data_IF_026746154025
#
_entry.id   IF_026746154025
#
_cell.length_a   1.000
_cell.length_b   1.000
_cell.length_c   1.000
_cell.angle_alpha   90.00
_cell.angle_beta   90.00
_cell.angle_gamma   90.00
#
_symmetry.space_group_name_H-M   'P 1'
#
loop_
_entity.id
_entity.type
_entity.pdbx_description
1 polymer ?
#
# COMPACT_ATOMS: atom_id res chain seq x y z
N UNK A 1 -2.20 -1.26 -30.23
CA UNK A 1 -0.79 0.00 -29.98
C UNK A 1 -0.72 1.25 -30.69
N UNK A 2 -0.55 2.04 -31.08
CA UNK A 2 -0.06 3.31 -31.92
C UNK A 2 1.31 3.10 -31.78
N UNK A 3 2.15 3.62 -33.47
CA UNK A 3 3.56 4.02 -33.00
C UNK A 3 3.98 4.51 -34.04
N UNK A 4 4.79 5.56 -33.48
CA UNK A 4 5.30 6.05 -34.74
C UNK A 4 6.59 5.77 -35.52
N UNK A 5 6.13 6.20 -37.00
CA UNK A 5 7.31 5.57 -38.12
C UNK A 5 8.25 6.82 -37.77
N UNK A 6 9.51 6.67 -37.49
CA UNK A 6 10.93 7.44 -37.42
C UNK A 6 11.14 7.96 -38.93
N UNK A 7 10.62 7.86 -39.71
CA UNK A 7 11.05 8.25 -41.10
C UNK A 7 10.18 9.17 -41.67
N UNK A 8 8.57 8.48 -41.24
CA UNK A 8 7.58 9.83 -41.87
C UNK A 8 6.54 10.41 -40.75
N UNK A 9 7.27 10.18 -39.59
CA UNK A 9 6.67 11.03 -38.79
C UNK A 9 4.78 10.55 -38.33
N UNK A 10 4.43 9.93 -38.92
CA UNK A 10 3.16 9.34 -39.14
C UNK A 10 2.73 8.33 -38.10
N UNK A 11 1.76 8.28 -37.06
CA UNK A 11 0.79 6.78 -36.53
C UNK A 11 0.88 5.97 -37.65
N UNK A 12 1.49 4.58 -37.22
CA UNK A 12 0.52 3.32 -37.33
C UNK A 12 -0.03 2.52 -36.39
N UNK A 13 -0.75 1.52 -36.54
CA UNK A 13 -1.47 0.52 -35.10
C UNK A 13 -1.14 -0.59 -35.29
N UNK A 14 -0.92 -1.11 -34.46
CA UNK A 14 -0.46 -2.57 -34.24
C UNK A 14 -0.85 -3.22 -33.32
N UNK A 15 -1.25 -4.73 -33.24
CA UNK A 15 -2.13 -5.74 -32.45
C UNK A 15 -0.98 -6.56 -31.65
N UNK A 16 -1.24 -7.20 -30.83
CA UNK A 16 -0.61 -8.18 -30.44
C UNK A 16 0.58 -8.70 -30.70
N UNK A 17 1.11 -9.86 -31.44
CA UNK A 17 2.50 -10.23 -31.81
C UNK A 17 2.58 -9.50 -33.16
N UNK A 18 2.21 -8.65 -33.76
CA UNK A 18 2.43 -7.85 -35.10
C UNK A 18 3.09 -6.51 -34.81
N UNK A 19 3.46 -6.02 -33.24
CA UNK A 19 4.01 -4.97 -32.43
C UNK A 19 5.41 -5.09 -32.64
N UNK A 20 5.98 -4.14 -33.72
CA UNK A 20 7.42 -4.51 -34.02
C UNK A 20 8.12 -3.38 -32.70
N UNK A 21 9.80 -4.26 -32.91
CA UNK A 21 10.69 -2.78 -31.95
C UNK A 21 10.56 -1.95 -31.78
N UNK A 22 10.42 -1.30 -30.92
CA UNK A 22 10.40 0.67 -31.14
C UNK A 22 10.86 1.14 -30.01
N UNK A 23 11.08 2.22 -29.79
CA UNK A 23 12.13 3.43 -29.00
C UNK A 23 10.68 3.78 -27.90
N UNK A 24 11.11 4.14 -26.37
CA UNK A 24 10.16 4.73 -26.15
C UNK A 24 10.56 5.90 -25.13
N UNK A 25 9.92 7.30 -25.14
CA UNK A 25 9.69 8.42 -24.18
C UNK A 25 9.40 8.16 -23.09
N UNK A 26 10.30 8.59 -21.99
CA UNK A 26 9.86 8.96 -20.49
C UNK A 26 10.06 10.24 -20.66
N UNK A 27 8.88 11.37 -20.23
CA UNK A 27 9.43 12.70 -19.87
C UNK A 27 8.03 13.53 -18.49
N UNK A 28 8.74 14.45 -18.77
CA UNK A 28 7.16 14.86 -17.79
C UNK A 28 6.67 15.99 -18.74
N UNK A 29 5.42 16.16 -18.51
CA UNK A 29 4.73 17.01 -19.10
C UNK A 29 5.08 18.38 -19.30
N UNK A 30 4.86 19.08 -20.42
CA UNK A 30 5.44 20.35 -20.35
C UNK A 30 3.76 21.20 -21.39
N UNK A 31 4.12 22.48 -21.20
CA UNK A 31 3.30 22.90 -21.86
C UNK A 31 3.33 22.93 -23.55
N UNK A 32 1.92 22.79 -24.12
CA UNK A 32 2.01 22.37 -25.84
C UNK A 32 2.57 21.22 -26.08
N UNK A 33 2.69 20.45 -25.44
CA UNK A 33 2.53 18.93 -25.58
C UNK A 33 1.52 18.56 -26.96
N UNK A 34 1.74 17.99 -28.01
CA UNK A 34 1.37 16.96 -29.48
C UNK A 34 0.51 16.18 -29.27
N UNK A 35 -1.15 16.06 -29.11
CA UNK A 35 -1.88 15.09 -29.15
C UNK A 35 -1.91 14.53 -29.83
N UNK A 36 -2.56 13.23 -30.14
CA UNK A 36 -2.51 12.25 -31.18
C UNK A 36 -3.31 12.88 -32.45
N UNK A 37 -4.30 13.91 -32.02
CA UNK A 37 -5.14 14.72 -33.03
C UNK A 37 -4.21 16.00 -33.74
N UNK A 38 -3.23 16.66 -32.85
CA UNK A 38 -2.26 17.47 -33.90
C UNK A 38 -1.28 16.73 -34.26
N UNK A 39 -0.78 15.98 -34.14
CA UNK A 39 0.11 14.60 -34.97
C UNK A 39 -0.30 14.51 -36.31
N UNK A 40 -2.14 13.85 -36.30
CA UNK A 40 -2.73 13.90 -37.68
C UNK A 40 -2.36 14.98 -38.46
N UNK A 41 -2.05 15.69 -38.48
CA UNK A 41 -1.74 17.03 -39.58
C UNK A 41 -0.11 17.54 -38.90
N UNK A 42 0.72 16.54 -39.43
CA UNK A 42 2.10 17.23 -39.18
C UNK A 42 2.67 18.97 -39.35
N UNK A 43 2.08 19.26 -40.41
CA UNK A 43 2.15 21.29 -40.69
C UNK A 43 1.89 21.83 -39.07
N UNK A 44 0.58 21.51 -38.27
CA UNK A 44 0.72 21.86 -37.26
C UNK A 44 1.32 21.49 -36.27
N UNK A 45 1.25 19.97 -36.30
CA UNK A 45 2.29 19.28 -34.91
C UNK A 45 3.89 20.07 -35.23
N UNK A 46 4.55 20.49 -36.26
CA UNK A 46 5.60 20.43 -36.30
C UNK A 46 5.64 22.86 -36.06
N UNK A 47 4.73 23.08 -35.31
CA UNK A 47 5.06 24.64 -34.94
C UNK A 47 4.86 24.57 -33.52
N UNK A 48 4.47 23.58 -33.02
CA UNK A 48 4.13 23.10 -31.44
C UNK A 48 5.71 22.96 -30.77
N UNK A 49 5.58 23.70 -29.24
CA UNK A 49 6.73 23.64 -28.44
C UNK A 49 7.51 21.73 -28.62
N UNK A 50 6.19 21.11 -28.07
CA UNK A 50 6.26 19.77 -27.69
C UNK A 50 6.62 18.75 -28.76
N UNK A 51 6.19 19.21 -30.11
CA UNK A 51 7.23 18.76 -31.41
C UNK A 51 8.64 17.73 -31.05
N UNK A 52 9.01 18.69 -30.48
CA UNK A 52 11.08 19.17 -30.86
C UNK A 52 11.36 17.54 -30.04
N UNK A 53 10.82 17.12 -28.62
CA UNK A 53 10.42 16.28 -28.18
C UNK A 53 10.27 14.66 -29.02
N UNK A 54 9.10 14.80 -29.65
CA UNK A 54 8.92 13.80 -30.59
C UNK A 54 10.26 13.67 -31.93
N UNK A 55 10.69 14.64 -32.42
CA UNK A 55 11.52 14.69 -33.52
C UNK A 55 12.71 13.91 -32.84
N UNK A 56 12.75 14.36 -31.84
CA UNK A 56 14.49 14.20 -31.58
C UNK A 56 14.18 12.73 -31.23
N UNK A 57 13.18 12.28 -29.88
CA UNK A 57 12.96 10.35 -30.12
C UNK A 57 12.62 9.72 -31.25
N UNK A 58 12.34 10.19 -32.23
CA UNK A 58 12.74 9.05 -33.87
C UNK A 58 14.11 9.07 -34.04
N UNK A 59 14.52 10.92 -34.22
CA UNK A 59 16.56 10.22 -34.65
C UNK A 59 17.32 10.10 -33.89
N UNK A 60 16.79 10.01 -32.50
CA UNK A 60 17.79 8.77 -31.30
C UNK A 60 16.89 7.32 -31.87
N UNK A 61 16.00 6.65 -31.99
CA UNK A 61 15.59 5.57 -32.22
C UNK A 61 16.32 5.25 -33.70
N UNK A 62 16.51 6.12 -34.82
CA UNK A 62 16.80 5.96 -35.62
C UNK A 62 18.19 5.67 -35.29
N UNK A 63 18.97 6.34 -34.67
CA UNK A 63 20.51 6.06 -34.71
C UNK A 63 20.90 4.62 -33.57
N UNK A 64 19.62 4.38 -33.04
CA UNK A 64 19.48 2.89 -32.81
C UNK A 64 18.90 1.92 -33.72
N UNK A 65 18.99 1.82 -34.52
CA UNK A 65 18.46 1.38 -35.77
C UNK A 65 16.88 0.51 -35.57
N UNK A 66 15.86 1.61 -35.02
CA UNK A 66 14.77 1.43 -34.94
C UNK A 66 13.75 1.87 -36.03
N UNK A 67 12.67 1.49 -36.58
CA UNK A 67 11.91 1.60 -37.35
C UNK A 67 10.66 2.63 -36.90
N UNK A 68 10.50 2.27 -35.52
CA UNK A 68 9.23 2.93 -34.43
C UNK A 68 9.93 3.74 -33.42
N UNK A 69 9.13 4.37 -32.46
CA UNK A 69 9.41 5.13 -31.64
C UNK A 69 7.54 5.09 -30.70
N UNK A 70 7.66 5.36 -30.07
CA UNK A 70 6.06 5.49 -28.28
C UNK A 70 6.44 6.82 -27.65
N UNK A 71 5.42 8.04 -27.80
CA UNK A 71 5.38 8.90 -26.53
C UNK A 71 3.82 8.59 -26.48
N UNK A 72 3.63 8.98 -24.98
CA UNK A 72 2.26 8.69 -24.60
C UNK A 72 1.33 9.93 -24.69
N UNK A 73 2.22 11.45 -25.57
CA UNK A 73 1.36 12.59 -25.19
C UNK A 73 0.72 12.40 -26.87
N UNK A 74 0.93 11.46 -28.02
CA UNK A 74 0.06 11.73 -28.76
C UNK A 74 -0.13 10.13 -29.78
N UNK A 75 0.38 8.59 -28.89
CA UNK A 75 0.13 7.75 -28.97
C UNK A 75 -0.54 6.81 -28.52
N UNK A 76 -1.63 7.68 -27.90
CA UNK A 76 -2.60 6.93 -26.69
C UNK A 76 -3.70 8.10 -27.57
N UNK A 77 -4.94 7.78 -27.58
CA UNK A 77 -6.32 8.54 -27.93
C UNK A 77 -6.46 8.82 -26.73
N UNK A 78 -6.36 10.26 -26.22
CA UNK A 78 -7.45 10.33 -24.61
C UNK A 78 -8.44 10.66 -25.05
N UNK A 79 -9.26 10.91 -25.99
CA UNK A 79 -10.70 11.42 -26.46
C UNK A 79 -11.38 9.90 -26.08
N UNK A 80 -10.89 8.77 -26.23
CA UNK A 80 -11.73 7.63 -26.16
C UNK A 80 -11.13 7.04 -24.83
N UNK A 81 -12.33 6.96 -23.84
CA UNK A 81 -12.22 6.52 -22.51
C UNK A 81 -11.65 5.06 -22.28
N UNK A 82 -12.08 4.32 -23.52
CA UNK A 82 -11.55 2.82 -23.76
C UNK A 82 -9.91 3.33 -23.76
N UNK A 83 -9.78 3.10 -24.68
CA UNK A 83 -8.52 3.31 -25.19
C UNK A 83 -7.54 3.75 -23.93
N UNK A 84 -7.89 4.76 -23.29
CA UNK A 84 -6.93 5.81 -22.26
C UNK A 84 -7.03 4.44 -21.19
N UNK A 85 -8.18 3.96 -20.78
CA UNK A 85 -8.13 2.79 -19.82
C UNK A 85 -7.43 1.63 -19.60
N UNK A 86 -8.06 0.80 -21.09
CA UNK A 86 -6.75 -0.35 -22.03
C UNK A 86 -5.19 0.25 -21.55
N UNK A 87 -4.70 1.79 -22.24
CA UNK A 87 -3.41 2.24 -22.41
C UNK A 87 -3.23 2.40 -20.84
N UNK A 88 -3.49 3.05 -19.59
CA UNK A 88 -3.26 2.98 -18.48
C UNK A 88 -2.82 1.36 -18.05
N UNK A 89 -3.63 0.47 -18.24
CA UNK A 89 -3.31 -0.70 -17.73
C UNK A 89 -2.49 -1.59 -18.61
N UNK A 90 -2.21 -1.50 -20.06
CA UNK A 90 -0.60 -1.64 -20.32
C UNK A 90 0.66 -0.90 -20.08
N UNK A 91 0.25 0.06 -19.37
CA UNK A 91 1.62 1.21 -19.36
C UNK A 91 2.78 0.41 -19.28
N UNK A 92 2.62 -0.20 -18.14
CA UNK A 92 3.96 -1.03 -17.77
C UNK A 92 4.55 -1.79 -18.62
N UNK A 93 4.12 -2.77 -19.34
CA UNK A 93 4.25 -3.60 -20.74
C UNK A 93 4.61 -2.34 -22.05
N UNK A 94 4.39 -1.51 -21.74
CA UNK A 94 4.56 -0.66 -23.37
C UNK A 94 6.15 -0.17 -22.60
N UNK A 95 6.24 0.09 -21.61
CA UNK A 95 7.31 0.56 -21.43
C UNK A 95 8.78 -1.09 -21.16
N UNK A 96 8.05 -2.02 -20.31
CA UNK A 96 8.69 -3.50 -20.57
C UNK A 96 9.29 -3.83 -21.99
N UNK A 97 8.33 -3.83 -23.10
CA UNK A 97 8.50 -4.24 -24.19
C UNK A 97 9.59 -3.38 -25.25
N UNK A 98 9.62 -2.19 -24.24
CA UNK A 98 10.29 -1.45 -25.64
C UNK A 98 11.68 -1.42 -25.29
N UNK A 99 12.27 -1.64 -26.37
CA UNK A 99 13.68 -1.96 -26.99
C UNK A 99 14.66 -0.53 -26.07
N UNK A 100 14.24 0.10 -26.33
CA UNK A 100 15.39 1.59 -25.49
C UNK A 100 14.07 2.87 -24.79
N UNK A 101 14.37 3.11 -23.86
CA UNK A 101 13.71 3.99 -23.10
C UNK A 101 14.77 5.43 -22.63
N UNK A 102 14.37 6.41 -23.42
CA UNK A 102 14.82 7.42 -23.42
C UNK A 102 13.90 8.34 -22.68
N UNK A 103 15.17 8.54 -21.09
CA UNK A 103 14.65 9.66 -20.17
C UNK A 103 14.74 10.97 -20.35
N UNK A 104 14.30 11.86 -21.46
CA UNK A 104 14.02 13.36 -21.21
C UNK A 104 14.03 14.38 -20.62
N UNK A 105 15.09 14.79 -19.06
CA UNK A 105 15.41 15.69 -17.95
C UNK A 105 15.04 17.10 -18.93
N UNK A 106 14.37 17.66 -18.30
CA UNK A 106 13.71 19.33 -19.30
C UNK A 106 14.27 19.80 -18.24
N UNK A 107 14.58 19.78 -16.50
CA UNK A 107 15.23 20.96 -15.88
C UNK A 107 16.66 20.24 -15.35
N UNK A 108 17.32 19.59 -16.21
CA UNK A 108 18.91 19.60 -16.29
C UNK A 108 19.36 20.11 -17.26
N UNK A 109 20.62 21.17 -17.12
CA UNK A 109 21.66 21.33 -18.26
C UNK A 109 23.08 20.64 -18.34
N UNK A 110 23.18 20.18 -16.95
CA UNK A 110 24.46 19.38 -16.91
C UNK A 110 24.82 18.55 -18.19
N UNK A 111 25.86 18.86 -18.46
CA UNK A 111 26.90 18.07 -19.81
C UNK A 111 27.32 16.85 -19.60
N UNK A 112 27.46 15.58 -20.14
CA UNK A 112 28.42 14.46 -19.61
C UNK A 112 29.72 14.93 -19.76
N UNK A 113 30.56 14.85 -18.60
CA UNK A 113 32.15 14.99 -18.39
C UNK A 113 32.93 13.79 -18.45
N UNK A 114 34.07 13.47 -18.88
CA UNK A 114 34.88 12.09 -19.16
C UNK A 114 35.13 12.29 -18.16
N UNK A 115 34.95 11.82 -16.89
CA UNK A 115 35.20 12.03 -15.61
C UNK A 115 34.68 10.57 -14.81
N UNK A 116 35.71 10.01 -13.98
CA UNK A 116 34.96 8.51 -13.21
C UNK A 116 33.93 8.64 -12.21
N UNK A 117 34.24 10.59 -11.56
CA UNK A 117 33.54 10.69 -10.62
C UNK A 117 31.71 12.09 -10.44
N UNK A 118 31.76 11.31 -12.67
CA UNK A 118 31.07 12.25 -13.05
C UNK A 118 29.32 12.12 -12.62
N UNK A 119 29.04 10.78 -12.47
CA UNK A 119 27.79 9.82 -12.15
C UNK A 119 27.25 10.60 -10.32
N UNK A 120 28.92 10.84 -9.61
CA UNK A 120 28.40 11.12 -8.17
C UNK A 120 28.17 12.44 -7.91
N UNK A 121 28.64 13.17 -9.02
CA UNK A 121 28.59 14.84 -9.27
C UNK A 121 27.19 15.65 -10.00
N UNK A 122 26.11 14.82 -10.74
CA UNK A 122 25.46 14.54 -11.46
C UNK A 122 24.29 14.17 -10.59
N UNK A 123 24.15 13.17 -9.60
CA UNK A 123 23.33 13.20 -8.44
C UNK A 123 22.40 14.17 -7.91
N UNK A 124 22.90 15.12 -6.79
CA UNK A 124 22.36 16.24 -6.54
C UNK A 124 21.27 17.10 -7.75
N UNK A 125 22.00 17.08 -9.18
CA UNK A 125 21.02 17.68 -10.21
C UNK A 125 19.99 16.69 -10.82
N UNK A 126 19.97 15.12 -10.66
CA UNK A 126 19.09 14.37 -10.66
C UNK A 126 18.26 14.83 -9.89
N UNK A 127 18.12 14.46 -8.60
CA UNK A 127 17.58 14.34 -7.21
C UNK A 127 16.68 15.34 -7.34
N UNK A 128 17.17 17.03 -8.16
CA UNK A 128 16.40 18.42 -7.80
C UNK A 128 15.32 18.27 -9.29
N UNK A 129 15.53 17.06 -10.41
CA UNK A 129 14.52 16.79 -11.70
C UNK A 129 13.02 16.39 -11.08
N UNK A 130 12.01 17.04 -11.54
CA UNK A 130 10.65 16.76 -11.38
C UNK A 130 10.22 15.18 -11.69
N UNK A 131 11.32 14.90 -13.06
CA UNK A 131 11.13 13.44 -13.40
C UNK A 131 11.19 12.10 -12.22
N UNK A 132 11.83 12.62 -11.74
CA UNK A 132 11.99 11.59 -9.63
C UNK A 132 10.82 11.75 -9.17
N UNK A 133 10.00 12.54 -9.11
CA UNK A 133 8.73 13.17 -8.37
C UNK A 133 7.89 12.85 -8.97
N UNK A 134 7.83 12.33 -10.08
CA UNK A 134 6.59 12.04 -10.65
C UNK A 134 5.80 10.97 -10.33
N UNK A 135 4.52 10.46 -10.59
CA UNK A 135 4.21 9.38 -9.92
C UNK A 135 4.31 8.45 -11.21
N UNK A 136 4.08 8.57 -12.31
CA UNK A 136 4.07 8.07 -13.56
C UNK A 136 5.08 7.80 -13.56
N UNK A 137 6.55 8.12 -13.85
CA UNK A 137 8.22 7.76 -14.08
C UNK A 137 8.77 6.23 -13.26
N UNK A 138 7.77 6.21 -12.61
CA UNK A 138 8.44 5.07 -11.73
C UNK A 138 8.30 4.18 -12.40
N UNK A 139 6.98 3.69 -12.74
CA UNK A 139 7.28 2.68 -13.61
C UNK A 139 7.74 2.85 -14.86
N UNK A 140 8.08 3.56 -15.06
CA UNK A 140 8.93 4.11 -16.90
C UNK A 140 10.59 3.61 -16.12
N UNK A 141 10.91 4.35 -15.10
CA UNK A 141 12.19 3.46 -14.40
C UNK A 141 12.38 2.26 -14.31
N UNK A 142 11.14 1.74 -13.63
CA UNK A 142 11.50 0.24 -13.22
C UNK A 142 11.19 -0.72 -14.45
N UNK A 143 10.25 -0.54 -15.45
CA UNK A 143 9.60 -1.71 -16.14
C UNK A 143 10.93 -1.75 -17.54
N UNK A 144 11.68 -0.91 -17.83
CA UNK A 144 12.52 -1.04 -19.35
C UNK A 144 13.64 -2.09 -19.09
N UNK A 145 14.25 -2.10 -19.21
CA UNK A 145 15.73 -3.20 -19.12
C UNK A 145 16.64 -2.20 -19.33
N UNK A 146 16.22 -1.52 -20.49
CA UNK A 146 17.19 -0.78 -21.24
C UNK A 146 17.05 1.00 -20.85
N UNK A 147 17.69 1.86 -19.90
CA UNK A 147 17.31 2.82 -20.34
C UNK A 147 18.46 4.00 -20.30
N UNK A 148 17.94 5.12 -20.87
CA UNK A 148 19.23 5.93 -21.10
C UNK A 148 18.67 7.78 -20.80
N UNK A 149 19.91 8.52 -19.87
CA UNK A 149 18.88 9.59 -19.24
C UNK A 149 19.85 10.78 -20.60
N UNK A 150 19.01 11.95 -20.93
CA UNK A 150 19.29 12.96 -21.78
C UNK A 150 18.69 14.39 -20.81
N UNK A 151 19.48 15.50 -21.03
CA UNK A 151 19.44 16.70 -20.58
C UNK A 151 18.44 17.41 -21.20
N UNK A 152 18.25 18.80 -21.01
CA UNK A 152 17.15 19.31 -22.23
C UNK A 152 17.95 19.94 -23.09
N UNK A 153 19.27 19.78 -23.38
CA UNK A 153 19.75 19.66 -25.22
C UNK A 153 19.38 18.53 -25.40
N UNK A 154 19.28 17.41 -25.38
CA UNK A 154 19.45 15.75 -25.52
C UNK A 154 20.86 15.62 -25.96
N UNK A 155 21.49 15.93 -25.06
CA UNK A 155 22.71 15.59 -24.88
C UNK A 155 22.90 14.17 -23.24
N UNK A 156 23.49 13.45 -24.28
CA UNK A 156 23.41 11.79 -23.35
C UNK A 156 24.24 11.84 -21.69
N UNK A 157 23.39 12.12 -20.94
CA UNK A 157 24.31 11.93 -19.49
C UNK A 157 24.59 10.79 -19.07
N UNK A 158 23.93 9.40 -19.28
CA UNK A 158 24.48 8.18 -19.20
C UNK A 158 22.86 6.96 -18.63
N UNK A 159 23.73 6.03 -18.72
CA UNK A 159 22.54 4.70 -19.00
C UNK A 159 21.67 4.96 -17.30
N UNK A 160 21.09 3.73 -16.98
CA UNK A 160 20.80 2.82 -16.23
C UNK A 160 21.89 2.10 -15.05
N UNK A 161 22.46 1.73 -15.77
CA UNK A 161 23.96 0.77 -15.55
C UNK A 161 24.68 2.09 -14.99
N UNK A 162 25.14 2.93 -16.14
CA UNK A 162 26.19 3.56 -15.25
C UNK A 162 25.47 4.80 -14.40
N UNK A 163 24.48 4.85 -14.02
CA UNK A 163 23.97 5.93 -12.68
C UNK A 163 23.46 5.20 -11.99
N UNK A 164 23.29 3.51 -11.88
CA UNK A 164 22.57 2.85 -10.78
C UNK A 164 23.15 3.60 -8.94
N UNK A 165 24.16 4.22 -8.53
CA UNK A 165 24.44 4.61 -7.64
C UNK A 165 23.66 5.93 -6.90
N UNK A 166 23.71 6.68 -7.70
CA UNK A 166 22.87 7.96 -7.76
C UNK A 166 21.75 7.60 -8.28
N UNK A 167 20.66 6.70 -8.77
CA UNK A 167 19.71 6.34 -9.15
C UNK A 167 19.21 5.71 -7.41
N UNK A 168 20.28 5.34 -6.87
CA UNK A 168 19.56 4.22 -5.58
C UNK A 168 19.26 5.20 -4.84
N UNK A 169 20.29 6.03 -4.76
CA UNK A 169 20.34 6.93 -3.24
C UNK A 169 18.61 7.98 -3.68
N UNK A 170 18.80 8.37 -4.91
CA UNK A 170 17.32 9.24 -5.18
C UNK A 170 15.70 8.43 -4.99
N UNK A 171 16.38 7.26 -5.29
CA UNK A 171 14.80 6.53 -5.48
C UNK A 171 14.48 5.91 -4.24
N UNK A 172 15.24 5.62 -3.27
CA UNK A 172 15.83 4.36 -2.41
C UNK A 172 15.52 3.31 -2.71
N UNK A 173 15.05 2.71 -4.29
CA UNK A 173 15.44 1.31 -4.78
C UNK A 173 16.49 0.61 -4.65
N UNK A 174 16.86 -0.67 -4.72
CA UNK A 174 18.09 -0.99 -4.40
C UNK A 174 18.52 -1.39 -5.93
N UNK A 175 19.88 -1.73 -6.02
CA UNK A 175 20.99 -1.93 -6.66
C UNK A 175 19.97 -3.07 -7.95
N UNK A 176 19.97 -4.22 -6.83
CA UNK A 176 19.62 -5.17 -7.84
C UNK A 176 18.58 -5.33 -8.31
N UNK A 177 17.17 -3.92 -7.81
CA UNK A 177 16.20 -4.40 -8.76
C UNK A 177 16.21 -3.42 -9.70
N UNK A 178 16.72 -1.84 -9.71
CA UNK A 178 17.13 -1.27 -10.32
C UNK A 178 18.01 -1.50 -11.73
N UNK A 179 18.88 -2.82 -11.90
CA UNK A 179 18.99 -3.76 -13.21
C UNK A 179 18.80 -4.75 -13.27
N UNK A 180 17.84 -5.28 -12.92
CA UNK A 180 16.95 -6.07 -13.20
C UNK A 180 17.01 -7.43 -12.46
N UNK A 181 18.33 -7.32 -11.44
CA UNK A 181 18.42 -8.86 -11.15
C UNK A 181 17.36 -9.31 -10.18
N UNK A 182 16.59 -8.51 -9.99
CA UNK A 182 15.41 -8.69 -8.48
C UNK A 182 14.26 -8.26 -9.17
N UNK A 183 13.03 -9.54 -9.63
CA UNK A 183 12.14 -8.88 -10.07
C UNK A 183 11.27 -8.21 -9.51
N UNK A 184 10.31 -6.76 -9.72
CA UNK A 184 9.60 -5.71 -9.12
C UNK A 184 8.74 -6.84 -7.93
N UNK A 185 7.69 -7.35 -8.72
CA UNK A 185 6.84 -8.22 -7.91
C UNK A 185 7.46 -9.31 -6.79
N UNK A 186 8.76 -9.53 -6.76
CA UNK A 186 9.01 -10.30 -5.51
C UNK A 186 9.61 -9.86 -4.57
N UNK A 187 9.13 -8.54 -4.42
CA UNK A 187 9.35 -7.55 -3.68
C UNK A 187 7.92 -7.30 -2.51
N UNK A 188 8.13 -7.19 -1.11
CA UNK A 188 7.03 -6.65 -0.48
C UNK A 188 5.97 -5.62 -1.09
N UNK A 189 4.57 -5.98 -0.73
CA UNK A 189 3.93 -4.41 -1.03
C UNK A 189 4.28 -3.74 -0.32
N UNK A 190 4.75 -3.27 0.99
CA UNK A 190 4.78 -1.99 1.75
C UNK A 190 6.19 -1.49 0.82
N UNK A 191 7.56 -2.48 0.78
CA UNK A 191 8.63 -1.79 -0.01
C UNK A 191 8.30 -1.27 -1.68
N UNK A 192 7.43 -1.65 -2.28
CA UNK A 192 6.74 -1.42 -3.70
C UNK A 192 6.19 0.13 -3.37
N UNK A 193 5.18 0.37 -2.54
CA UNK A 193 4.60 1.28 -2.30
C UNK A 193 5.34 2.53 -2.03
N UNK A 194 6.47 2.19 -1.01
CA UNK A 194 7.82 3.26 -0.52
C UNK A 194 8.38 4.06 -1.62
N UNK A 195 8.45 2.79 -2.71
CA UNK A 195 8.98 3.56 -3.93
C UNK A 195 8.12 5.08 -4.58
N UNK A 196 7.09 4.92 -4.13
CA UNK A 196 6.00 5.97 -4.91
C UNK A 196 5.94 7.03 -3.58
N UNK A 197 6.42 6.81 -2.22
CA UNK A 197 6.11 7.44 -1.00
C UNK A 197 6.06 9.63 -1.38
N UNK A 198 7.46 9.83 -2.24
CA UNK A 198 7.66 11.18 -2.29
C UNK A 198 7.68 11.70 -3.71
N UNK A 199 6.56 10.70 -4.02
CA UNK A 199 5.91 10.80 -5.91
C UNK A 199 4.93 11.70 -5.58
N UNK A 200 4.57 12.51 -6.48
CA UNK A 200 3.18 13.41 -6.64
C UNK A 200 2.38 13.19 -8.26
N UNK A 201 1.04 13.23 -8.59
CA UNK A 201 0.36 13.31 -9.50
C UNK A 201 -0.47 14.76 -9.67
N UNK A 202 -0.56 15.20 -10.89
CA UNK A 202 -1.27 15.97 -11.09
C UNK A 202 -2.92 15.78 -10.70
N UNK A 203 -3.83 14.67 -11.18
CA UNK A 203 -5.04 14.27 -10.80
C UNK A 203 -4.95 13.10 -9.71
N UNK A 204 -5.55 12.98 -8.02
CA UNK A 204 -5.72 12.69 -7.41
C UNK A 204 -5.72 10.90 -7.74
N UNK A 205 -6.20 10.27 -8.41
CA UNK A 205 -6.54 8.82 -9.21
C UNK A 205 -5.34 8.37 -9.31
N UNK A 206 -4.60 9.65 -10.18
CA UNK A 206 -3.25 9.07 -11.03
C UNK A 206 -2.26 8.24 -9.76
N UNK A 207 -2.75 8.67 -8.38
CA UNK A 207 -1.53 8.59 -7.48
C UNK A 207 -1.94 6.80 -7.73
N UNK A 208 -2.82 6.03 -7.62
CA UNK A 208 -3.17 4.68 -7.73
C UNK A 208 -2.78 4.17 -9.03
N UNK A 209 -3.26 4.83 -10.26
CA UNK A 209 -3.06 4.22 -11.76
C UNK A 209 -1.24 4.00 -11.71
N UNK A 210 -1.06 5.16 -11.23
CA UNK A 210 0.67 4.90 -11.93
C UNK A 210 1.18 3.75 -11.09
N UNK A 211 0.46 3.11 -9.75
CA UNK A 211 1.35 2.13 -10.05
C UNK A 211 0.40 0.43 -10.02
N UNK A 212 -0.22 0.26 -11.13
CA UNK A 212 -0.82 -0.60 -11.40
C UNK A 212 0.24 -1.77 -11.93
N UNK A 213 0.91 -1.28 -12.78
CA UNK A 213 2.29 -2.37 -13.29
C UNK A 213 2.99 -2.32 -12.39
N UNK A 214 3.09 -1.89 -11.20
CA UNK A 214 3.96 -2.17 -10.28
C UNK A 214 3.47 -3.31 -9.47
N UNK A 215 2.43 -3.10 -9.39
CA UNK A 215 1.13 -4.38 -8.28
C UNK A 215 1.04 -5.63 -9.58
N UNK A 216 1.22 -5.36 -10.45
CA UNK A 216 0.55 -6.24 -12.06
C UNK A 216 -1.09 -6.66 -11.53
N UNK A 217 -1.87 -5.33 -11.61
CA UNK A 217 -2.97 -5.05 -11.19
C UNK A 217 -3.74 -4.69 -12.59
N UNK A 218 -4.80 -5.08 -12.87
CA UNK A 218 -6.27 -4.36 -13.82
C UNK A 218 -7.25 -3.57 -13.32
N UNK A 219 -7.43 -2.49 -13.38
CA UNK A 219 -8.68 -1.91 -12.93
C UNK A 219 -9.51 -1.07 -13.53
N UNK A 220 -10.79 -0.99 -12.99
CA UNK A 220 -11.43 0.35 -14.25
C UNK A 220 -10.93 1.90 -13.93
N UNK A 221 -10.61 2.63 -15.05
CA UNK A 221 -10.34 3.89 -14.96
C UNK A 221 -11.47 4.76 -14.73
N UNK A 222 -12.08 5.21 -13.51
CA UNK A 222 -13.32 5.96 -12.60
C UNK A 222 -12.76 7.56 -12.27
N UNK A 223 -12.19 8.50 -13.35
CA UNK A 223 -11.83 9.96 -13.41
C UNK A 223 -13.37 10.58 -12.09
N UNK A 224 -12.68 11.09 -11.03
CA UNK A 224 -13.92 12.05 -10.39
C UNK A 224 -13.72 11.34 -9.17
N UNK A 225 -13.20 9.73 -8.58
CA UNK A 225 -13.57 9.23 -7.80
C UNK A 225 -12.67 9.46 -6.47
N UNK A 226 -11.45 10.55 -6.93
CA UNK A 226 -10.54 10.84 -5.73
C UNK A 226 -9.93 10.13 -5.27
N UNK A 227 -10.02 9.73 -4.11
CA UNK A 227 -8.63 8.96 -3.04
C UNK A 227 -9.17 8.04 -2.88
N UNK A 228 -10.27 7.80 -3.37
CA UNK A 228 -11.44 6.08 -3.63
C UNK A 228 -10.86 5.02 -4.15
N UNK A 229 -9.72 6.06 -5.48
CA UNK A 229 -9.19 5.25 -6.57
C UNK A 229 -8.03 4.35 -5.93
N UNK A 230 -6.55 5.24 -4.73
CA UNK A 230 -6.12 4.28 -3.47
C UNK A 230 -6.29 3.23 -3.00
N UNK A 231 -7.70 3.73 -2.65
CA UNK A 231 -8.54 2.14 -1.64
C UNK A 231 -8.59 1.04 -2.33
N UNK A 232 -9.13 1.61 -4.12
CA UNK A 232 -9.65 -0.04 -4.63
C UNK A 232 -8.49 -0.29 -4.88
N UNK A 233 -6.90 -0.21 -5.15
CA UNK A 233 -6.06 -0.68 -5.43
C UNK A 233 -5.45 -1.32 -4.84
N UNK A 234 -5.59 -1.14 -3.53
CA UNK A 234 -5.34 -1.68 -1.98
C UNK A 234 -5.90 -2.60 -1.91
N UNK A 235 -7.50 -2.59 -2.45
CA UNK A 235 -8.38 -3.51 -2.24
C UNK A 235 -7.84 -5.17 -3.40
N UNK A 236 -7.88 -4.17 -4.32
CA UNK A 236 -7.41 -5.54 -5.77
C UNK A 236 -5.82 -6.19 -5.15
N UNK A 237 -4.57 -5.35 -4.11
CA UNK A 237 -3.58 -5.87 -3.96
C UNK A 237 -3.89 -7.30 -3.04
N UNK A 238 -5.18 -6.76 -2.21
CA UNK A 238 -5.15 -8.08 -1.40
C UNK A 238 -6.19 -9.09 -1.51
N UNK A 239 -6.86 -8.88 -2.87
CA UNK A 239 -7.84 -10.24 -3.52
C UNK A 239 -6.38 -10.94 -4.61
N UNK A 240 -5.52 -10.00 -5.08
CA UNK A 240 -4.58 -11.11 -5.84
C UNK A 240 -3.24 -11.72 -5.27
N UNK A 241 -2.84 -10.75 -4.26
CA UNK A 241 -1.82 -11.93 -3.48
C UNK A 241 -2.01 -11.27 -1.61
N UNK A 242 -1.48 -12.43 -1.03
CA UNK A 242 -1.74 -12.67 0.30
C UNK A 242 -0.91 -12.05 1.23
N UNK A 243 -0.06 -10.98 0.60
CA UNK A 243 0.79 -10.14 1.20
C UNK A 243 0.56 -9.20 2.26
N UNK A 244 0.92 -9.56 3.42
CA UNK A 244 -0.05 -8.33 5.11
C UNK A 244 1.35 -7.60 4.81
N UNK A 245 2.00 -7.08 4.19
CA UNK A 245 3.02 -5.54 4.30
C UNK A 245 1.67 -4.79 3.95
N UNK A 246 0.92 -4.92 3.13
CA UNK A 246 0.14 -3.93 2.67
C UNK A 246 -0.30 -3.10 3.82
N UNK A 247 -0.26 -3.77 5.31
CA UNK A 247 -1.00 -3.01 6.03
C UNK A 247 0.40 -1.94 6.72
N UNK A 248 1.46 -2.48 6.58
CA UNK A 248 2.83 -1.73 7.07
C UNK A 248 2.82 -0.02 7.29
N UNK A 249 1.50 0.37 6.96
CA UNK A 249 1.72 2.28 6.84
C UNK A 249 1.90 2.59 8.55
N UNK A 250 2.49 3.44 8.49
CA UNK A 250 2.34 4.00 9.64
C UNK A 250 1.55 5.29 9.82
N UNK A 251 0.95 6.05 10.54
CA UNK A 251 0.04 7.16 10.52
C UNK A 251 1.10 8.04 11.08
N UNK A 252 1.36 9.03 9.76
CA UNK A 252 1.68 10.28 9.83
C UNK A 252 0.89 10.87 10.31
N UNK A 253 1.07 11.46 11.77
CA UNK A 253 0.57 11.81 13.14
C UNK A 253 0.33 13.14 12.49
N UNK A 254 -1.42 13.64 11.81
CA UNK A 254 -2.13 15.30 12.48
C UNK A 254 -3.20 15.10 11.24
N UNK A 255 -3.47 14.13 10.36
CA UNK A 255 -4.61 14.88 9.29
C UNK A 255 -5.70 13.25 9.19
N UNK A 256 -6.54 13.44 9.80
CA UNK A 256 -7.81 13.31 9.56
C UNK A 256 -8.92 12.36 10.22
N UNK A 257 -10.20 12.79 10.67
CA UNK A 257 -10.78 12.42 11.61
C UNK A 257 -11.50 10.78 11.71
N UNK A 258 -10.78 9.74 10.88
CA UNK A 258 -11.23 8.12 10.90
C UNK A 258 -10.02 7.39 11.43
N UNK A 259 -10.11 7.10 12.49
CA UNK A 259 -9.18 6.35 13.28
C UNK A 259 -9.32 4.78 13.06
N UNK A 260 -10.39 4.48 11.83
CA UNK A 260 -11.01 3.33 11.72
C UNK A 260 -10.65 2.85 10.56
N UNK A 261 -10.06 3.03 9.85
CA UNK A 261 -9.41 2.69 8.45
C UNK A 261 -8.28 1.35 8.49
N UNK A 262 -7.83 0.74 7.88
CA UNK A 262 -7.02 -0.43 8.10
C UNK A 262 -6.33 0.10 6.65
N UNK A 263 -6.79 0.18 5.62
CA UNK A 263 -5.60 0.88 3.97
C UNK A 263 -5.10 2.56 4.19
N UNK A 264 -4.03 2.84 3.49
CA UNK A 264 -3.15 3.88 3.48
C UNK A 264 -4.13 4.90 2.78
N UNK A 265 -3.74 6.03 3.26
CA UNK A 265 -4.34 6.82 2.41
C UNK A 265 -3.48 7.62 1.36
N UNK A 266 -2.11 7.33 1.31
CA UNK A 266 -0.77 7.17 -0.09
C UNK A 266 0.06 6.35 0.09
N UNK A 267 0.90 6.25 -0.46
CA UNK A 267 2.13 5.71 -0.53
C UNK A 267 3.18 6.46 0.48
N UNK A 268 2.92 7.40 0.93
CA UNK A 268 3.53 8.13 1.80
C UNK A 268 4.13 7.82 2.79
N UNK A 269 2.77 7.24 3.69
CA UNK A 269 2.50 6.21 4.81
C UNK A 269 3.75 4.70 4.76
N UNK A 270 4.33 4.78 3.45
CA UNK A 270 5.29 3.42 3.55
C UNK A 270 6.73 3.87 3.45
N UNK A 271 6.83 5.18 3.84
CA UNK A 271 8.67 6.24 3.43
C UNK A 271 9.28 5.57 3.74
N UNK A 272 9.83 4.19 4.91
CA UNK A 272 10.94 3.41 4.99
C UNK A 272 10.87 2.43 5.20
N UNK A 273 9.97 1.41 4.21
CA UNK A 273 9.59 0.21 4.17
C UNK A 273 10.67 -0.12 2.85
N UNK A 274 11.36 0.57 2.16
CA UNK A 274 12.56 0.62 1.01
C UNK A 274 13.57 -0.64 1.03
N UNK A 275 14.25 -0.24 2.28
CA UNK A 275 15.69 -1.16 3.11
C UNK A 275 14.90 -2.63 3.47
N UNK A 276 13.45 -2.67 4.04
CA UNK A 276 12.64 -3.90 4.69
C UNK A 276 13.45 -5.01 4.07
N UNK A 277 13.54 -6.08 4.81
CA UNK A 277 13.46 -7.62 4.59
C UNK A 277 12.10 -8.33 4.53
N UNK A 278 11.88 -8.89 2.86
CA UNK A 278 11.12 -9.76 3.03
C UNK A 278 11.23 -10.63 3.46
N UNK A 279 9.98 -11.29 4.11
CA UNK A 279 9.45 -12.32 4.61
C UNK A 279 8.52 -13.23 3.42
N UNK A 280 8.71 -14.45 2.47
CA UNK A 280 8.04 -15.29 2.18
C UNK A 280 7.31 -16.23 3.20
N UNK A 281 6.11 -15.77 4.16
CA UNK A 281 5.72 -17.17 4.54
C UNK A 281 5.40 -18.06 3.46
N UNK A 282 5.72 -19.10 3.56
CA UNK A 282 5.62 -20.15 2.73
C UNK A 282 4.07 -21.53 3.47
N UNK A 283 3.47 -20.39 4.65
CA UNK A 283 2.43 -21.19 5.48
C UNK A 283 1.41 -21.25 5.01
N UNK A 284 1.01 -20.80 3.86
CA UNK A 284 -0.38 -21.50 2.93
C UNK A 284 -0.88 -20.11 3.52
N UNK A 285 -1.10 -19.25 4.40
CA UNK A 285 -2.31 -17.98 4.38
C UNK A 285 -2.57 -17.44 3.39
N UNK A 286 -4.17 -17.71 3.56
CA UNK A 286 -4.50 -16.68 2.11
C UNK A 286 -5.48 -15.51 2.43
N UNK A 287 -5.85 -14.50 2.12
CA UNK A 287 -6.36 -13.58 2.38
C UNK A 287 -7.65 -13.48 1.05
N UNK A 288 -8.87 -13.10 1.82
CA UNK A 288 -10.37 -12.92 1.14
C UNK A 288 -10.75 -11.55 0.93
N UNK A 289 -10.89 -10.89 0.45
CA UNK A 289 -11.86 -9.54 0.48
C UNK A 289 -13.28 -9.87 0.68
N UNK A 290 -13.74 -8.98 2.44
CA UNK A 290 -15.39 -9.86 2.00
C UNK A 290 -15.81 -7.70 2.35
N UNK A 291 -17.01 -7.77 2.38
CA UNK A 291 -17.30 -6.17 2.72
C UNK A 291 -17.24 -5.70 3.80
N UNK A 292 -16.62 -6.27 5.06
CA UNK A 292 -16.08 -5.35 6.08
C UNK A 292 -15.00 -5.07 6.19
N UNK A 293 -14.06 -5.61 5.10
CA UNK A 293 -12.42 -5.83 5.09
C UNK A 293 -11.92 -7.26 4.46
N UNK A 294 -10.33 -7.05 4.69
CA UNK A 294 -9.96 -8.52 4.66
C UNK A 294 -10.14 -9.64 5.84
N UNK A 295 -10.72 -10.70 5.24
CA UNK A 295 -10.45 -12.03 6.16
C UNK A 295 -9.12 -12.77 5.67
N UNK A 296 -8.89 -12.98 6.76
CA UNK A 296 -7.11 -13.77 6.84
C UNK A 296 -7.23 -14.86 7.59
N UNK A 297 -6.65 -16.02 7.21
CA UNK A 297 -6.16 -16.79 7.86
C UNK A 297 -5.07 -17.08 9.25
N UNK A 298 -5.48 -16.80 10.28
CA UNK A 298 -4.38 -16.84 11.47
C UNK A 298 -3.28 -18.04 11.50
N UNK A 299 -2.02 -17.58 11.58
CA UNK A 299 -0.70 -18.90 12.06
C UNK A 299 0.12 -17.09 12.69
N UNK A 300 -0.32 -15.88 12.31
CA UNK A 300 0.27 -14.82 12.93
C UNK A 300 0.22 -13.74 13.70
N UNK A 301 -1.28 -14.62 14.43
CA UNK A 301 -1.87 -13.66 15.29
C UNK A 301 -1.29 -13.97 16.86
N UNK A 302 -1.08 -12.78 17.10
CA UNK A 302 0.03 -13.33 18.99
C UNK A 302 -1.01 -12.17 19.77
N UNK A 303 -1.24 -12.55 20.71
CA UNK A 303 -1.53 -12.16 22.28
C UNK A 303 -0.23 -11.11 22.99
N UNK A 304 -0.07 -10.12 23.11
CA UNK A 304 0.91 -9.12 23.91
C UNK A 304 -0.12 -8.57 24.24
N UNK A 305 1.30 -7.63 25.43
CA UNK A 305 1.28 -6.79 26.85
C UNK A 305 1.78 -5.42 25.83
N UNK A 306 1.31 -4.36 25.63
CA UNK A 306 1.86 -3.27 25.35
C UNK A 306 1.83 -2.25 26.78
N UNK A 307 3.05 -2.14 27.15
CA UNK A 307 3.49 -0.88 27.61
C UNK A 307 2.68 0.02 28.31
N UNK A 308 1.90 0.43 29.35
CA UNK A 308 1.48 1.74 29.40
C UNK A 308 1.84 2.87 29.07
N UNK A 309 3.71 2.98 29.49
CA UNK A 309 3.86 4.27 29.24
C UNK A 309 5.18 3.85 28.08
N UNK A 310 4.27 4.42 26.88
CA UNK A 310 4.79 4.78 25.59
C UNK A 310 5.52 6.10 25.31
N UNK A 311 5.07 6.48 26.26
CA UNK A 311 6.17 8.03 25.96
C UNK A 311 7.53 7.96 26.51
N UNK A 312 7.53 7.11 27.62
CA UNK A 312 9.16 6.84 28.08
C UNK A 312 9.83 5.71 27.52
N UNK A 313 9.38 5.31 26.66
CA UNK A 313 9.90 4.11 25.55
C UNK A 313 10.81 5.17 24.67
N UNK A 314 12.01 5.53 25.26
CA UNK A 314 13.18 6.01 24.54
C UNK A 314 13.86 4.68 23.53
N UNK A 315 13.75 5.20 22.01
CA UNK A 315 14.17 3.93 21.19
C UNK A 315 15.41 3.71 21.43
N UNK A 316 16.04 2.37 22.20
CA UNK A 316 16.78 2.10 22.76
C UNK A 316 17.23 0.97 21.59
N UNK A 317 17.40 1.81 20.77
CA UNK A 317 18.14 0.85 19.33
C UNK A 317 18.49 2.53 18.16
N UNK A 318 19.52 2.80 18.30
CA UNK A 318 19.85 3.44 17.06
C UNK A 318 19.75 2.73 15.25
N UNK A 319 18.36 3.63 14.88
CA UNK A 319 17.82 3.08 14.01
C UNK A 319 17.95 4.05 12.81
N UNK A 320 19.37 4.06 12.02
CA UNK A 320 19.62 4.71 10.78
C UNK A 320 18.70 4.39 10.05
N UNK A 321 18.13 5.61 8.91
CA UNK A 321 16.98 4.83 7.79
C UNK A 321 15.59 5.02 8.01
N UNK A 322 15.41 6.05 8.87
CA UNK A 322 13.93 6.61 8.73
C UNK A 322 12.75 6.86 9.10
N UNK A 323 12.25 5.68 9.45
CA UNK A 323 10.56 5.37 9.50
C UNK A 323 10.22 4.25 10.85
N UNK A 324 11.26 3.82 11.35
CA UNK A 324 10.85 3.06 12.36
C UNK A 324 11.21 3.40 13.83
N UNK A 325 11.27 5.11 13.86
CA UNK A 325 11.54 5.78 15.13
C UNK A 325 10.63 5.50 15.99
N UNK A 326 9.44 5.08 15.47
CA UNK A 326 8.31 4.97 17.42
C UNK A 326 7.88 4.00 17.13
N UNK A 327 8.31 2.77 16.32
CA UNK A 327 7.96 1.24 16.83
C UNK A 327 8.02 0.89 18.40
N UNK A 328 6.86 -0.31 18.22
CA UNK A 328 6.63 -0.63 20.10
C UNK A 328 7.38 -2.04 19.90
N UNK A 329 8.41 -2.40 20.70
CA UNK A 329 8.45 -3.85 20.81
C UNK A 329 7.74 -4.39 22.31
N UNK A 330 6.38 -4.95 21.96
CA UNK A 330 5.59 -5.52 22.69
C UNK A 330 6.04 -6.96 24.05
N UNK A 331 5.29 -6.90 25.00
CA UNK A 331 5.90 -7.62 25.63
C UNK A 331 5.23 -9.36 25.85
N UNK A 332 6.26 -10.47 25.80
CA UNK A 332 5.20 -11.67 26.05
C UNK A 332 4.66 -11.71 27.29
N UNK A 333 3.50 -12.17 27.21
CA UNK A 333 2.63 -12.62 28.01
C UNK A 333 2.97 -13.97 28.55
N UNK A 334 3.55 -13.97 29.93
CA UNK A 334 4.16 -14.63 31.00
C UNK A 334 3.00 -15.02 32.03
N UNK A 335 2.65 -16.67 32.04
CA UNK A 335 1.81 -17.30 32.63
C UNK A 335 2.30 -17.36 34.00
N UNK A 336 2.10 -17.10 35.19
CA UNK A 336 0.60 -16.40 35.52
C UNK A 336 1.06 -14.88 35.33
N UNK A 337 -0.11 -14.33 34.42
CA UNK A 337 0.52 -13.26 34.22
C UNK A 337 -0.08 -12.06 34.98
N UNK A 338 0.90 -10.94 35.38
CA UNK A 338 0.78 -10.20 36.80
C UNK A 338 0.32 -8.80 35.82
N UNK A 339 -0.36 -8.02 36.32
CA UNK A 339 -0.76 -6.89 35.50
C UNK A 339 -0.30 -5.90 36.07
N UNK A 340 1.05 -5.18 34.83
CA UNK A 340 1.81 -4.97 35.33
C UNK A 340 1.50 -3.00 34.69
N UNK A 341 0.49 -2.47 34.72
CA UNK A 341 0.01 -1.45 34.02
C UNK A 341 -0.08 -1.28 32.51
N UNK A 342 0.07 -2.36 31.46
CA UNK A 342 0.17 -2.66 30.52
C UNK A 342 -1.15 -2.65 29.65
N UNK A 343 -1.41 -2.43 28.29
CA UNK A 343 -2.88 -3.01 27.78
C UNK A 343 -2.81 -4.16 26.82
N UNK A 344 -3.23 -5.40 26.96
CA UNK A 344 -3.21 -6.15 26.22
C UNK A 344 -3.89 -5.91 24.32
N UNK A 345 -3.42 -6.42 23.75
CA UNK A 345 -3.39 -6.30 22.45
C UNK A 345 -2.97 -7.42 21.59
N UNK A 346 -3.77 -7.16 20.55
CA UNK A 346 -3.58 -8.44 19.73
C UNK A 346 -2.10 -8.07 18.52
N UNK A 347 -0.94 -8.96 17.84
CA UNK A 347 -0.36 -8.44 16.81
C UNK A 347 -0.74 -9.23 16.06
N UNK A 348 -0.98 -8.75 14.76
CA UNK A 348 -0.78 -9.46 13.44
C UNK A 348 0.72 -9.19 13.27
N UNK A 349 1.80 -10.34 12.77
CA UNK A 349 3.03 -10.85 12.21
C UNK A 349 2.93 -10.45 10.81
N UNK A 350 3.50 -9.26 10.36
CA UNK A 350 3.44 -9.17 8.54
C UNK A 350 4.76 -9.65 7.61
N UNK A 351 4.11 -9.76 6.78
CA UNK A 351 5.61 -9.82 5.63
C UNK A 351 6.66 -9.42 5.19
N UNK A 352 7.27 -8.80 6.28
CA UNK A 352 8.01 -7.51 6.44
C UNK A 352 8.71 -7.52 7.71
N UNK A 353 9.93 -7.24 7.14
CA UNK A 353 10.93 -6.62 8.78
C UNK A 353 12.28 -5.98 8.22
N UNK A 354 12.76 -6.72 9.45
CA UNK A 354 14.36 -6.09 9.33
C UNK A 354 15.44 -6.85 10.08
N UNK A 355 16.50 -6.64 9.80
CA UNK A 355 17.28 -7.95 9.60
C UNK A 355 17.30 -8.77 11.29
N UNK A 356 17.05 -8.10 12.46
CA UNK A 356 16.28 -8.74 13.90
C UNK A 356 15.24 -8.99 14.23
N UNK A 357 14.60 -8.02 13.79
CA UNK A 357 13.14 -8.27 13.92
C UNK A 357 12.28 -8.54 12.82
N UNK A 358 10.90 -8.45 13.07
CA UNK A 358 9.42 -8.80 12.10
C UNK A 358 8.39 -7.62 12.51
N UNK A 359 7.91 -7.24 11.66
CA UNK A 359 6.89 -6.26 11.62
C UNK A 359 5.69 -6.81 12.20
N UNK A 360 5.15 -5.95 12.59
CA UNK A 360 3.63 -6.25 12.93
C UNK A 360 2.49 -5.00 13.35
N UNK A 361 1.54 -5.30 12.84
CA UNK A 361 0.54 -3.88 13.30
C UNK A 361 -0.15 -4.44 15.12
N UNK A 362 -1.05 -3.41 15.16
CA UNK A 362 -1.37 -3.51 16.45
C UNK A 362 -3.04 -3.60 16.31
N UNK A 363 -3.88 -5.07 16.67
CA UNK A 363 -5.31 -4.85 16.44
C UNK A 363 -5.86 -4.88 18.12
N UNK A 364 -7.20 -4.45 18.11
CA UNK A 364 -8.54 -4.72 19.02
C UNK A 364 -9.32 -5.96 18.99
N UNK A 365 -9.59 -6.32 19.38
CA UNK A 365 -10.54 -7.57 19.26
C UNK A 365 -12.14 -6.58 19.79
N UNK A 366 -12.97 -6.71 18.37
CA UNK A 366 -14.32 -6.28 18.31
C UNK A 366 -15.15 -7.64 18.41
N UNK A 367 -15.42 -8.71 18.16
CA UNK A 367 -16.02 -9.79 18.43
C UNK A 367 -14.66 -10.87 18.31
N UNK A 368 -15.25 -12.47 18.04
CA UNK A 368 -14.86 -13.21 18.09
C UNK A 368 -14.15 -13.78 17.12
N UNK A 369 -14.09 -13.08 15.92
CA UNK A 369 -13.47 -13.08 14.72
C UNK A 369 -13.58 -11.80 14.04
N UNK A 370 -13.25 -10.80 14.71
CA UNK A 370 -13.34 -9.44 14.15
C UNK A 370 -12.67 -8.49 14.88
N UNK A 371 -11.54 -8.12 14.25
CA UNK A 371 -10.28 -7.38 14.66
C UNK A 371 -10.57 -5.94 14.07
N UNK A 372 -9.47 -4.60 15.19
CA UNK A 372 -9.63 -3.61 14.49
C UNK A 372 -8.41 -3.10 14.31
N UNK A 373 -8.01 -2.49 13.32
CA UNK A 373 -6.44 -1.87 13.64
C UNK A 373 -6.91 -0.97 14.75
N UNK A 374 -5.33 -0.98 15.41
CA UNK A 374 -5.55 0.20 16.54
C UNK A 374 -3.77 1.02 15.62
N UNK A 375 -4.71 2.57 15.01
CA UNK A 375 -3.84 3.34 14.62
C UNK A 375 -3.12 4.40 15.56
N UNK A 376 -3.36 4.57 16.78
CA UNK A 376 -2.89 5.52 17.94
C UNK A 376 -1.85 4.46 17.77
N UNK A 377 -1.32 2.85 18.13
CA UNK A 377 0.08 2.39 18.11
C UNK A 377 0.88 2.45 17.13
N UNK A 378 1.86 2.86 17.26
CA UNK A 378 2.81 2.60 15.97
C UNK A 378 2.71 1.39 15.79
N UNK A 379 3.75 0.85 14.73
CA UNK A 379 3.77 -0.96 13.87
C UNK A 379 4.77 -1.43 15.57
N UNK A 380 4.39 -2.71 15.65
CA UNK A 380 4.82 -3.07 16.20
C UNK A 380 6.18 -4.20 16.02
N UNK A 381 7.15 -4.32 16.76
CA UNK A 381 8.43 -4.76 16.26
C UNK A 381 9.14 -6.12 17.32
N UNK A 382 8.81 -7.22 16.21
CA UNK A 382 8.59 -8.82 17.02
C UNK A 382 9.69 -8.89 17.08
N UNK A 383 10.91 -9.10 18.38
CA UNK A 383 11.83 -9.95 18.25
C UNK A 383 12.36 -11.47 17.64
N UNK A 384 12.98 -11.62 16.61
CA UNK A 384 13.00 -13.07 16.08
C UNK A 384 13.58 -14.18 17.12
N UNK A 385 12.51 -15.26 17.32
CA UNK A 385 12.91 -16.55 18.16
C UNK A 385 12.03 -15.80 19.73
N UNK A 386 11.80 -14.69 19.42
CA UNK A 386 10.83 -14.80 21.11
C UNK A 386 9.39 -15.45 20.65
N UNK A 387 8.72 -16.35 21.96
CA UNK A 387 7.90 -16.99 21.79
C UNK A 387 6.74 -16.07 22.51
N UNK A 388 5.53 -15.65 21.23
CA UNK A 388 4.34 -15.12 21.53
C UNK A 388 3.08 -16.21 21.78
N UNK A 389 2.24 -15.85 22.73
CA UNK A 389 1.18 -16.96 22.87
C UNK A 389 0.23 -16.67 21.36
N UNK A 390 0.34 -17.57 20.88
CA UNK A 390 -0.82 -17.52 19.71
C UNK A 390 -1.97 -18.12 19.80
N UNK A 391 -2.82 -16.97 19.58
CA UNK A 391 -4.42 -17.74 19.64
C UNK A 391 -4.86 -18.76 18.56
N UNK A 392 -5.00 -19.55 18.71
CA UNK A 392 -5.76 -20.37 17.83
C UNK A 392 -7.23 -19.58 17.26
N UNK A 393 -6.84 -18.99 16.69
CA UNK A 393 -8.03 -18.37 15.50
C UNK A 393 -7.85 -19.01 13.97
N UNK A 394 -8.75 -20.06 13.38
CA UNK A 394 -8.43 -20.28 12.44
C UNK A 394 -8.80 -18.99 11.23
N UNK A 395 -9.49 -18.52 11.35
CA UNK A 395 -9.58 -16.95 10.63
C UNK A 395 -10.09 -15.87 11.10
N UNK A 396 -9.91 -14.87 11.37
CA UNK A 396 -10.17 -13.21 11.47
C UNK A 396 -10.52 -12.25 10.14
N UNK A 397 -11.58 -11.71 10.61
CA UNK A 397 -11.70 -10.32 9.28
C UNK A 397 -11.45 -9.11 10.20
N UNK A 398 -10.56 -8.22 9.78
CA UNK A 398 -9.58 -7.17 9.79
C UNK A 398 -10.84 -6.14 9.49
N UNK A 399 -11.63 -5.11 10.47
CA UNK A 399 -12.44 -4.16 9.83
C UNK A 399 -11.92 -3.02 8.99
N UNK A 400 -12.28 -2.52 8.27
CA UNK A 400 -11.98 -1.76 7.28
C UNK A 400 -12.59 -0.45 7.15
N UNK A 401 -12.74 0.73 7.80
CA UNK A 401 -13.92 1.61 7.74
C UNK A 401 -14.80 1.91 8.91
N UNK A 402 -15.58 2.70 9.21
CA UNK A 402 -16.59 2.81 10.19
C UNK A 402 -17.70 1.72 10.19
N UNK A 403 -17.96 0.77 11.56
CA UNK A 403 -18.60 -0.24 11.73
C UNK A 403 -19.52 0.97 11.47
N UNK A 404 -21.22 -0.36 10.86
CA UNK A 404 -22.18 0.22 9.88
C UNK A 404 -22.77 0.51 11.24
N UNK A 405 -23.30 0.48 12.63
CA UNK A 405 -23.77 0.78 13.76
C UNK A 405 -24.17 1.98 14.27
N UNK A 406 -25.77 1.77 14.15
CA UNK A 406 -26.04 3.40 14.49
C UNK A 406 -26.20 4.27 15.69
N UNK A 407 -26.57 5.22 15.75
CA UNK A 407 -27.10 6.38 16.41
C UNK A 407 -26.30 6.41 17.97
N UNK A 408 -26.61 8.31 18.45
CA UNK A 408 -25.65 8.53 19.77
C UNK A 408 -26.54 8.03 20.90
N UNK A 409 -27.25 7.10 21.20
CA UNK A 409 -28.38 6.93 21.86
C UNK A 409 -28.73 5.39 22.48
N UNK A 410 -27.71 4.35 21.21
CA UNK A 410 -27.90 3.02 21.38
C UNK A 410 -26.54 2.29 21.72
N UNK A 411 -26.73 1.70 22.86
CA UNK A 411 -25.73 1.06 23.64
C UNK A 411 -25.56 -0.03 23.30
N UNK A 412 -24.75 -0.47 21.83
CA UNK A 412 -24.54 -1.96 21.11
C UNK A 412 -23.75 -2.63 22.46
N UNK A 413 -24.76 -3.67 23.48
CA UNK A 413 -24.70 -4.61 23.84
C UNK A 413 -23.51 -6.02 22.93
N UNK A 414 -22.17 -5.83 22.52
CA UNK A 414 -21.86 -7.03 22.28
C UNK A 414 -22.48 -7.73 22.34
N UNK A 415 -21.75 -9.39 21.86
CA UNK A 415 -21.09 -10.07 22.31
C UNK A 415 -20.96 -10.30 24.08
N UNK A 416 -20.52 -8.74 24.07
CA UNK A 416 -19.49 -9.16 25.82
C UNK A 416 -19.53 -7.89 26.04
N UNK A 417 -21.26 -7.03 26.70
CA UNK A 417 -21.14 -5.84 27.44
C UNK A 417 -22.19 -6.73 28.68
N UNK A 418 -21.80 -5.99 29.73
CA UNK A 418 -22.66 -5.70 30.69
C UNK A 418 -22.17 -4.36 31.51
N UNK A 419 -23.45 -3.97 32.01
CA UNK A 419 -23.58 -2.80 32.48
C UNK A 419 -23.71 -2.54 34.11
N UNK A 420 -23.42 -1.69 34.40
CA UNK A 420 -23.13 -1.64 36.32
C UNK A 420 -24.62 -1.16 36.83
N UNK A 421 -24.29 -2.28 38.15
CA UNK A 421 -24.70 -1.95 39.50
C UNK A 421 -25.07 -0.91 40.03
N UNK A 422 -26.19 -0.35 40.64
CA UNK A 422 -25.50 0.78 41.74
C UNK A 422 -26.18 -0.04 42.90
N UNK A 423 -25.65 -0.08 43.90
CA UNK A 423 -25.68 -0.46 45.27
C UNK A 423 -24.80 -1.23 46.23
N UNK A 424 -24.49 -0.35 47.09
CA UNK A 424 -23.39 -0.55 48.38
C UNK A 424 -23.03 -2.25 48.49
N UNK A 425 -23.18 -3.11 48.36
CA UNK A 425 -23.19 -4.49 48.81
C UNK A 425 -22.84 -5.59 47.61
N UNK A 426 -21.73 -6.49 47.97
CA UNK A 426 -21.69 -7.57 47.40
C UNK A 426 -22.47 -8.39 46.90
N UNK A 427 -22.56 -8.80 45.68
CA UNK A 427 -23.30 -9.84 44.51
C UNK A 427 -22.36 -11.18 43.88
N UNK A 428 -23.54 -12.14 44.04
CA UNK A 428 -22.72 -13.55 43.22
C UNK A 428 -23.67 -13.96 42.78
N UNK A 429 -23.36 -14.82 41.70
CA UNK A 429 -24.42 -15.66 40.51
C UNK A 429 -24.05 -16.63 40.57
N UNK A 430 -24.98 -17.49 40.48
CA UNK A 430 -25.25 -19.14 41.17
C UNK A 430 -25.61 -20.02 40.00
N UNK A 431 -26.51 -19.21 39.18
CA UNK A 431 -27.13 -20.14 37.87
C UNK A 431 -27.58 -19.40 36.71
N UNK A 432 -28.09 -19.85 35.32
CA UNK A 432 -28.74 -19.25 34.18
C UNK A 432 -28.92 -20.61 33.21
N UNK A 433 -30.16 -19.38 32.69
CA UNK A 433 -30.97 -20.71 31.51
C UNK A 433 -31.54 -19.56 30.85
N UNK A 434 -31.55 -20.23 29.62
CA UNK A 434 -31.11 -21.16 28.64
C UNK A 434 -29.19 -21.04 28.80
N UNK A 435 -28.66 -22.28 27.86
CA UNK A 435 -27.37 -22.27 28.19
C UNK A 435 -26.78 -20.98 27.25
N UNK A 436 -26.03 -19.98 27.85
CA UNK A 436 -25.61 -19.31 27.11
C UNK A 436 -24.13 -19.18 26.70
N UNK A 437 -23.45 -18.34 25.72
CA UNK A 437 -22.34 -18.40 24.89
C UNK A 437 -21.39 -17.48 26.13
N UNK A 438 -20.09 -17.95 26.74
CA UNK A 438 -19.34 -16.14 27.58
C UNK A 438 -18.31 -16.26 26.54
N UNK A 439 -17.43 -14.56 26.48
CA UNK A 439 -16.32 -14.44 26.17
C UNK A 439 -15.24 -14.39 26.96
N UNK A 440 -14.35 -14.42 26.58
CA UNK A 440 -12.58 -14.13 27.78
C UNK A 440 -12.35 -13.34 28.21
N UNK A 441 -13.46 -12.07 28.78
CA UNK A 441 -13.85 -11.13 29.96
C UNK A 441 -15.03 -11.68 30.82
N UNK A 442 -15.80 -12.86 30.90
CA UNK A 442 -17.27 -13.05 31.24
C UNK A 442 -18.02 -12.08 31.21
N UNK A 443 -18.67 -12.05 29.81
CA UNK A 443 -19.92 -11.35 29.13
C UNK A 443 -20.20 -12.12 28.91
N UNK A 444 -22.25 -12.21 28.40
CA UNK A 444 -23.22 -13.29 28.60
C UNK A 444 -23.91 -12.73 27.30
N UNK A 445 -24.42 -13.89 26.55
CA UNK A 445 -24.92 -13.88 25.29
C UNK A 445 -25.91 -14.68 24.64
N UNK A 446 -26.73 -13.75 23.69
CA UNK A 446 -27.51 -14.52 23.03
C UNK A 446 -27.61 -14.36 21.36
N UNK A 447 -28.26 -15.42 20.67
CA UNK A 447 -28.31 -15.44 19.23
C UNK A 447 -29.83 -15.19 18.71
N UNK A 448 -29.44 -14.45 17.51
CA UNK A 448 -30.93 -14.06 17.06
C UNK A 448 -31.86 -14.56 16.56
N UNK A 449 -31.97 -16.06 16.12
CA UNK A 449 -33.17 -16.84 15.84
C UNK A 449 -33.72 -17.41 17.75
N UNK A 450 -33.28 -17.39 18.59
CA UNK A 450 -33.96 -17.42 19.70
C UNK A 450 -34.58 -16.32 20.28
N UNK A 451 -34.15 -15.07 19.85
CA UNK A 451 -35.27 -13.82 20.36
C UNK A 451 -36.50 -13.73 19.87
N UNK A 452 -36.99 -14.80 18.67
CA UNK A 452 -38.50 -14.63 18.41
C UNK A 452 -39.31 -15.32 19.06
N UNK A 453 -38.51 -16.26 20.12
CA UNK A 453 -39.39 -17.28 20.83
C UNK A 453 -39.58 -16.89 22.33
N UNK A 454 -38.56 -16.25 22.99
CA UNK A 454 -38.37 -16.05 24.40
C UNK A 454 -38.97 -15.09 24.89
N UNK A 455 -40.03 -15.59 25.61
CA UNK A 455 -41.19 -14.33 26.40
C UNK A 455 -40.50 -14.24 28.10
N UNK A 456 -39.58 -15.14 28.50
CA UNK A 456 -39.14 -14.69 29.46
C UNK A 456 -37.58 -15.38 30.14
N UNK A 457 -36.88 -15.20 31.23
CA UNK A 457 -35.51 -15.83 31.52
C UNK A 457 -35.75 -15.77 33.02
N UNK A 458 -35.00 -16.51 33.42
CA UNK A 458 -34.80 -16.87 34.85
C UNK A 458 -33.75 -16.84 35.36
N UNK A 459 -33.23 -15.96 36.46
CA UNK A 459 -31.55 -15.73 37.17
C UNK A 459 -31.69 -15.98 38.86
N UNK A 460 -30.98 -17.32 38.86
CA UNK A 460 -30.61 -17.29 40.39
C UNK A 460 -30.10 -16.54 41.40
N UNK A 461 -29.92 -15.89 42.55
CA UNK A 461 -29.17 -14.92 43.05
C UNK A 461 -28.87 -15.27 44.23
N UNK A 462 -28.13 -15.31 45.25
CA UNK A 462 -27.58 -15.67 46.45
C UNK A 462 -27.09 -14.58 47.64
N UNK A 463 -28.09 -14.21 48.16
CA UNK A 463 -27.92 -13.09 49.05
C UNK A 463 -27.12 -13.72 50.47
N UNK A 464 -26.43 -13.34 51.11
CA UNK A 464 -26.27 -13.68 52.46
C UNK A 464 -26.48 -15.58 52.10
N UNK A 465 -27.45 -15.76 53.50
CA UNK A 465 -28.34 -17.15 53.69
C UNK A 465 -29.10 -17.66 52.54
N UNK A 466 -29.68 -16.34 51.91
CA UNK A 466 -30.86 -16.20 51.27
C UNK A 466 -30.96 -16.60 49.49
N UNK A 467 -31.65 -17.39 48.95
CA UNK A 467 -31.65 -17.08 47.87
C UNK A 467 -33.02 -16.75 46.95
N UNK A 468 -33.04 -16.09 45.83
CA UNK A 468 -33.73 -15.71 45.48
C UNK A 468 -33.83 -15.78 43.65
N UNK A 469 -35.02 -15.78 43.34
CA UNK A 469 -35.07 -16.22 41.71
C UNK A 469 -35.69 -14.42 41.15
N UNK A 470 -34.93 -14.50 39.79
CA UNK A 470 -35.46 -13.42 39.39
C UNK A 470 -36.08 -13.91 37.55
N UNK A 471 -37.06 -13.29 37.47
CA UNK A 471 -37.57 -13.50 36.11
C UNK A 471 -37.69 -12.42 35.36
N UNK A 472 -37.17 -12.29 34.07
CA UNK A 472 -36.74 -11.12 33.21
C UNK A 472 -38.05 -11.40 32.11
N UNK A 473 -38.75 -10.91 31.99
CA UNK A 473 -39.77 -10.47 30.76
C UNK A 473 -39.45 -10.27 29.96
N UNK A 474 -39.75 -10.40 28.24
CA UNK A 474 -39.53 -9.59 27.29
C UNK A 474 -40.87 -9.55 26.08
N UNK A 475 -41.08 -8.14 26.35
CA UNK A 475 -42.17 -7.71 25.86
C UNK A 475 -41.83 -7.71 24.14
#
# INVERSE_FOLDING_TARGET
MKLINVKTRKLEEFFDDAIPKYAILSHTWEHEEVSLQDLQDLRRAERMKGYAKIDETCLHAERHKLDYAWVDTCCIDKTSSAELSESINSMYQYYKRATVCYVYLTDTRQQRQHRADFAQKLEPYLAECRWFTRGWTLQELLAPSVIQFYNREWGFLGSKDELVDPLSRITGISRDILLGRRHVWQNPVAMRMSWAASRKTTRSEDMAYCLLGIFDINMPMLYGEGSKAFRRLQEEICKKDCDTSIFACDSLASTRSDQFDLFAYSPAEFSGHGKATAWISRDGSSTTMTARGPRLTARNLFLVEVPGDTDRQKPNAPYADGVLRKAIVPKEIKLPHRDNGGTIRYVLRLDIGISTHDCGIFLEKIQTDLLRRDRNLPLALLPRGTRYEAEYQPEFTILDGRPAFHRPDSMHLGKDESFHIPFDGRVSITRIVPRPSWDFCRRLLFAPHVLAQIQAFQLEVRLGSTSASLWLLFD
#
